data_IF_557519759239
#
_entry.id   IF_557519759239
#
_cell.length_a   1.000
_cell.length_b   1.000
_cell.length_c   1.000
_cell.angle_alpha   90.00
_cell.angle_beta   90.00
_cell.angle_gamma   90.00
#
_symmetry.space_group_name_H-M   'P 1'
#
loop_
_entity.id
_entity.type
_entity.pdbx_description
1 polymer ?
#
# COMPACT_ATOMS: atom_id res chain seq x y z
N UNK A 1 9.58 -4.44 15.33
CA UNK A 1 8.44 -4.16 14.11
C UNK A 1 7.53 -3.51 14.37
N UNK A 2 8.01 -2.10 13.50
CA UNK A 2 6.41 -0.62 13.63
C UNK A 2 5.78 -1.02 12.44
N UNK A 3 4.37 -1.38 12.91
CA UNK A 3 3.28 -1.86 12.30
C UNK A 3 2.45 -0.99 12.93
N UNK A 4 1.57 0.65 12.03
CA UNK A 4 0.71 1.15 12.70
C UNK A 4 -0.59 0.99 11.61
N UNK A 5 -1.67 1.70 11.96
CA UNK A 5 -2.80 1.09 10.95
C UNK A 5 -3.72 2.46 11.78
N UNK A 6 -4.14 3.46 10.63
CA UNK A 6 -5.23 4.44 10.65
C UNK A 6 -6.31 4.42 10.63
N UNK A 7 -7.24 3.78 10.83
CA UNK A 7 -8.54 4.36 9.89
C UNK A 7 -9.11 5.56 10.13
N UNK A 8 -10.41 6.01 8.78
CA UNK A 8 -10.56 7.29 8.07
C UNK A 8 -9.07 7.76 7.87
N UNK A 9 -7.76 7.38 7.33
CA UNK A 9 -7.02 8.56 7.01
C UNK A 9 -6.97 9.59 6.33
N UNK A 10 -8.09 9.74 4.83
CA UNK A 10 -8.27 10.74 4.37
C UNK A 10 -9.54 11.29 4.95
N UNK A 11 -9.75 12.59 4.93
CA UNK A 11 -10.94 13.75 5.07
C UNK A 11 -12.07 12.69 3.55
N UNK A 12 -13.18 12.46 3.65
CA UNK A 12 -14.28 11.82 2.84
C UNK A 12 -13.88 12.18 1.76
N UNK A 13 -14.33 13.74 1.44
CA UNK A 13 -14.20 14.09 0.34
C UNK A 13 -13.20 13.46 -0.39
N UNK A 14 -11.92 13.96 -0.25
CA UNK A 14 -10.23 13.33 0.06
C UNK A 14 -10.30 11.46 -0.58
N UNK A 15 -11.23 11.19 0.09
CA UNK A 15 -11.56 9.06 0.08
C UNK A 15 -12.65 9.58 -1.14
N UNK A 16 -13.46 9.68 -1.21
CA UNK A 16 -14.25 10.13 -2.59
C UNK A 16 -13.62 10.48 -3.72
N UNK A 17 -12.41 11.29 -3.75
CA UNK A 17 -11.96 11.28 -4.90
C UNK A 17 -10.53 10.52 -5.38
N UNK A 18 -9.89 10.01 -4.16
CA UNK A 18 -9.19 8.77 -4.13
C UNK A 18 -9.44 7.52 -5.34
N UNK A 19 -11.19 6.64 -4.28
CA UNK A 19 -11.24 5.73 -5.26
C UNK A 19 -11.71 6.24 -6.41
N UNK A 20 -12.65 7.48 -6.91
CA UNK A 20 -12.77 7.58 -8.63
C UNK A 20 -11.87 7.38 -9.36
N UNK A 21 -10.40 8.26 -8.89
CA UNK A 21 -9.17 7.88 -9.81
C UNK A 21 -9.05 6.32 -9.60
N UNK A 22 -8.89 5.59 -8.52
CA UNK A 22 -8.55 4.67 -8.63
C UNK A 22 -9.50 3.68 -9.94
N UNK A 23 -11.12 4.09 -9.33
CA UNK A 23 -11.75 3.22 -10.19
C UNK A 23 -11.68 3.29 -12.07
N UNK A 24 -11.15 4.78 -12.15
CA UNK A 24 -11.75 5.44 -13.19
C UNK A 24 -9.76 4.95 -14.53
N UNK A 25 -8.91 5.10 -13.47
CA UNK A 25 -7.51 4.78 -14.19
C UNK A 25 -7.09 3.81 -14.73
N UNK A 26 -6.50 3.65 -16.07
CA UNK A 26 -6.17 2.72 -16.94
C UNK A 26 -4.96 2.24 -16.14
N UNK A 27 -5.42 0.55 -15.84
CA UNK A 27 -4.34 -0.33 -15.22
C UNK A 27 -3.88 -0.87 -15.91
N UNK A 28 -2.60 -1.35 -15.49
CA UNK A 28 -1.56 -1.65 -16.67
C UNK A 28 -1.21 -3.09 -16.34
N UNK A 29 -1.25 -4.56 -16.84
CA UNK A 29 -0.77 -5.55 -16.52
C UNK A 29 0.45 -5.66 -16.39
N UNK A 30 1.02 -6.35 -15.44
CA UNK A 30 2.77 -6.69 -15.41
C UNK A 30 3.14 -6.44 -13.96
N UNK A 31 2.36 -5.98 -13.20
CA UNK A 31 3.10 -5.69 -12.02
C UNK A 31 4.03 -7.39 -11.53
N UNK A 32 5.19 -7.02 -11.13
CA UNK A 32 5.72 -8.21 -10.68
C UNK A 32 6.49 -8.10 -9.35
N UNK A 33 6.55 -8.78 -8.56
CA UNK A 33 7.03 -9.11 -7.11
C UNK A 33 8.97 -9.45 -7.49
N UNK A 34 9.03 -10.94 -7.28
CA UNK A 34 10.40 -10.70 -7.84
C UNK A 34 10.95 -11.80 -9.01
N UNK A 35 9.70 -12.20 -9.58
CA UNK A 35 9.69 -12.85 -10.37
C UNK A 35 9.22 -12.33 -12.12
N UNK A 36 9.92 -11.73 -12.86
CA UNK A 36 9.56 -10.67 -14.34
C UNK A 36 8.55 -11.56 -14.94
N UNK A 37 8.71 -12.87 -15.08
CA UNK A 37 8.14 -13.98 -16.05
C UNK A 37 6.75 -14.38 -15.28
N UNK A 38 6.31 -14.27 -14.34
CA UNK A 38 5.07 -14.56 -12.99
C UNK A 38 4.24 -12.70 -12.69
N UNK A 39 3.78 -12.37 -13.49
CA UNK A 39 3.20 -10.97 -12.90
C UNK A 39 2.14 -11.24 -12.14
N UNK A 40 2.08 -10.91 -11.27
CA UNK A 40 1.22 -11.13 -10.07
C UNK A 40 -0.09 -10.25 -9.86
N UNK A 41 -0.05 -8.95 -10.89
CA UNK A 41 -1.37 -8.64 -10.90
C UNK A 41 -1.19 -7.17 -12.07
N UNK A 42 -2.25 -6.06 -11.87
CA UNK A 42 -2.28 -4.98 -12.81
C UNK A 42 -2.00 -3.62 -11.25
N UNK A 43 -0.99 -2.65 -12.37
CA UNK A 43 -0.61 -1.48 -11.42
C UNK A 43 -1.48 -0.19 -12.36
N UNK A 44 -1.45 0.95 -11.55
CA UNK A 44 -1.81 1.98 -11.74
C UNK A 44 -0.43 3.14 -10.96
N UNK A 45 0.55 3.49 -12.13
CA UNK A 45 1.32 4.47 -11.52
C UNK A 45 0.93 5.89 -11.48
N UNK A 46 1.41 6.26 -10.19
CA UNK A 46 1.05 8.08 -10.18
C UNK A 46 2.52 8.85 -10.16
N UNK A 47 2.63 9.60 -10.93
CA UNK A 47 3.47 11.11 -10.79
C UNK A 47 3.48 11.46 -10.17
N UNK A 48 4.64 11.82 -9.69
CA UNK A 48 5.37 12.74 -8.64
C UNK A 48 4.49 14.36 -8.66
N UNK A 49 4.52 14.59 -10.02
CA UNK A 49 3.97 15.95 -10.32
C UNK A 49 2.28 15.88 -10.29
N UNK A 50 1.73 14.83 -10.15
CA UNK A 50 0.42 14.79 -9.68
C UNK A 50 0.04 14.99 -8.70
N UNK A 51 -1.15 15.98 -8.14
CA UNK A 51 -1.77 16.78 -7.27
C UNK A 51 -1.87 15.11 -6.31
N UNK A 52 -2.02 14.70 -6.76
CA UNK A 52 -2.50 13.03 -5.33
C UNK A 52 -1.53 12.49 -4.85
N UNK A 53 -0.61 12.58 -5.66
CA UNK A 53 1.17 12.11 -5.03
C UNK A 53 1.34 12.99 -4.02
N UNK A 54 1.22 14.35 -3.93
CA UNK A 54 1.54 15.48 -3.22
C UNK A 54 0.79 15.89 -2.04
N UNK A 55 -0.43 15.37 -2.54
CA UNK A 55 -1.92 15.27 -1.50
C UNK A 55 -1.33 14.31 -0.60
N UNK A 56 -1.09 12.86 -1.02
CA UNK A 56 -1.17 11.82 -0.44
C UNK A 56 0.22 11.43 0.37
N UNK A 57 1.09 12.47 0.26
CA UNK A 57 2.77 11.90 1.28
C UNK A 57 2.38 12.99 2.40
N UNK A 58 1.97 14.50 1.77
CA UNK A 58 1.52 15.37 3.17
C UNK A 58 0.66 14.46 4.04
N UNK A 59 -0.38 13.81 3.79
CA UNK A 59 -1.06 13.29 5.12
C UNK A 59 -0.52 11.92 5.31
N UNK A 60 0.46 11.28 4.24
CA UNK A 60 1.15 10.66 5.22
C UNK A 60 2.17 11.19 6.61
N UNK A 61 2.48 11.86 5.90
CA UNK A 61 3.37 12.84 7.41
C UNK A 61 2.47 13.12 8.46
N UNK A 62 1.52 13.77 8.22
CA UNK A 62 0.80 14.11 8.96
C UNK A 62 0.19 13.28 10.01
N UNK A 63 0.01 11.92 9.50
CA UNK A 63 -0.62 10.76 10.30
C UNK A 63 0.48 9.69 11.09
N UNK A 64 1.76 9.81 9.92
CA UNK A 64 2.16 8.62 10.79
C UNK A 64 3.80 9.37 11.05
N UNK A 65 3.88 9.88 12.94
CA UNK A 65 5.04 10.28 13.16
C UNK A 65 6.33 10.03 12.24
N UNK A 66 6.73 8.08 11.90
CA UNK A 66 8.13 8.07 11.84
C UNK A 66 8.28 8.86 10.57
N UNK A 67 7.01 9.45 9.37
CA UNK A 67 7.65 9.76 8.17
C UNK A 67 7.81 11.23 8.26
N UNK A 68 7.58 12.16 9.41
CA UNK A 68 8.38 13.22 9.68
C UNK A 68 9.56 13.89 9.46
N UNK A 69 10.20 12.87 9.73
CA UNK A 69 11.84 13.15 9.43
C UNK A 69 12.05 13.86 7.76
N UNK A 70 12.66 14.56 7.73
CA UNK A 70 13.36 15.81 6.57
C UNK A 70 13.87 14.83 5.95
N UNK A 71 14.11 13.75 6.02
CA UNK A 71 15.68 12.93 5.68
C UNK A 71 14.52 11.87 4.59
N UNK A 72 13.17 11.85 4.50
CA UNK A 72 12.68 11.08 3.74
C UNK A 72 12.18 11.37 2.69
N UNK A 73 12.34 10.86 1.57
CA UNK A 73 11.52 11.81 0.41
C UNK A 73 10.42 10.20 -0.09
N UNK A 74 9.30 10.68 -0.39
CA UNK A 74 8.45 9.98 -1.14
C UNK A 74 8.61 9.08 -2.49
N UNK A 75 9.11 8.07 -2.72
CA UNK A 75 10.01 7.33 -3.94
C UNK A 75 9.26 7.47 -4.98
N UNK A 76 8.07 6.21 -4.36
CA UNK A 76 7.34 5.76 -5.54
C UNK A 76 6.04 5.82 -5.20
N UNK A 77 4.48 5.79 -6.20
CA UNK A 77 3.31 5.97 -5.35
C UNK A 77 2.52 5.03 -6.55
N UNK A 78 2.06 3.92 -6.46
CA UNK A 78 1.44 2.90 -7.19
C UNK A 78 -0.17 2.57 -6.50
N UNK A 79 -0.97 1.82 -7.49
CA UNK A 79 -2.22 1.41 -7.13
C UNK A 79 -1.75 -0.08 -7.61
N UNK A 80 -2.16 -1.42 -6.82
CA UNK A 80 -2.25 -2.93 -7.29
C UNK A 80 -3.54 -2.82 -7.34
N UNK A 81 -3.80 -4.05 -8.33
CA UNK A 81 -5.46 -4.14 -9.05
C UNK A 81 -4.61 -5.80 -9.21
N UNK A 82 -5.47 -6.12 -8.00
CA UNK A 82 -5.36 -7.52 -8.14
C UNK A 82 -7.02 -8.18 -8.60
N UNK A 83 -7.13 -9.02 -9.49
CA UNK A 83 -8.28 -9.60 -9.76
C UNK A 83 -8.79 -10.73 -8.84
N UNK A 84 -9.91 -11.28 -8.57
CA UNK A 84 -10.25 -12.72 -7.99
C UNK A 84 -9.51 -13.99 -8.71
N UNK A 85 -8.96 -14.68 -7.46
CA UNK A 85 -7.31 -15.69 -7.74
C UNK A 85 -6.28 -15.45 -7.84
N UNK A 86 -6.00 -14.20 -8.13
CA UNK A 86 -4.56 -13.70 -8.53
C UNK A 86 -4.06 -13.45 -6.92
N UNK A 87 -2.76 -14.13 -6.73
CA UNK A 87 -2.24 -14.15 -5.43
C UNK A 87 -0.63 -13.82 -4.98
N UNK A 88 -0.70 -12.12 -4.83
CA UNK A 88 0.91 -11.81 -5.19
C UNK A 88 1.32 -12.63 -3.83
N UNK A 89 2.93 -12.82 -4.50
CA UNK A 89 3.99 -13.69 -3.47
C UNK A 89 4.13 -12.88 -1.69
N UNK A 90 4.84 -13.47 -1.47
CA UNK A 90 5.53 -12.87 -0.34
C UNK A 90 6.72 -12.01 -0.69
N UNK A 91 6.97 -10.76 -0.22
CA UNK A 91 8.18 -10.30 -0.58
C UNK A 91 8.39 -8.61 0.13
N UNK A 92 9.28 -8.06 0.09
CA UNK A 92 9.58 -7.24 0.72
C UNK A 92 9.65 -5.99 -0.03
N UNK A 93 9.25 -4.69 0.03
CA UNK A 93 9.22 -3.61 -0.59
C UNK A 93 10.53 -2.71 -0.68
N UNK A 94 11.60 -3.25 0.59
CA UNK A 94 12.89 -2.44 0.51
C UNK A 94 14.16 -3.58 0.76
N UNK A 95 14.95 -3.61 0.26
CA UNK A 95 16.51 -4.08 0.95
C UNK A 95 16.74 -3.94 2.01
N UNK A 96 17.31 -4.55 3.22
CA UNK A 96 17.68 -4.02 4.06
C UNK A 96 19.23 -3.39 3.85
N UNK A 97 19.36 -1.64 4.09
CA UNK A 97 20.14 -1.37 4.17
C UNK A 97 21.39 -0.42 5.18
N UNK A 98 22.09 -0.96 5.51
CA UNK A 98 22.78 -0.36 7.27
C UNK A 98 22.48 1.35 7.04
N UNK A 99 21.92 1.26 8.02
CA UNK A 99 22.10 3.21 8.29
C UNK A 99 20.70 3.89 7.56
N UNK A 100 19.96 3.41 6.58
CA UNK A 100 18.86 3.20 6.29
C UNK A 100 17.58 3.01 6.10
N UNK A 101 16.66 3.74 6.56
CA UNK A 101 15.45 3.17 7.49
C UNK A 101 14.34 3.55 5.80
N UNK A 102 13.66 2.55 5.86
CA UNK A 102 12.51 2.75 4.71
C UNK A 102 11.01 2.60 4.77
N UNK A 103 10.01 2.88 4.58
CA UNK A 103 8.62 2.86 4.89
C UNK A 103 7.76 2.50 4.17
N UNK A 104 6.66 1.64 4.06
CA UNK A 104 5.88 1.40 3.45
C UNK A 104 4.49 2.22 3.53
N UNK A 105 3.36 3.15 2.91
CA UNK A 105 2.62 3.37 3.34
C UNK A 105 1.36 2.58 2.54
N UNK A 106 0.91 1.48 3.01
CA UNK A 106 -0.49 1.05 1.87
C UNK A 106 -1.48 1.19 2.62
N UNK A 107 -2.43 1.65 1.77
CA UNK A 107 -4.07 2.12 1.70
C UNK A 107 -5.08 1.76 0.79
N UNK A 108 -6.12 1.89 1.07
CA UNK A 108 -7.41 0.82 0.59
C UNK A 108 -8.15 1.97 0.49
N UNK A 109 -8.43 2.46 -1.02
CA UNK A 109 -9.14 3.66 -1.42
C UNK A 109 -10.69 3.19 -1.48
N UNK A 110 -11.28 1.83 -1.75
CA UNK A 110 -12.55 1.82 -1.80
C UNK A 110 -13.18 2.49 -0.88
N UNK A 111 -14.58 1.95 -0.75
CA UNK A 111 -15.70 2.80 -0.24
C UNK A 111 -16.97 1.82 0.65
N UNK A 112 -16.43 0.45 -0.02
CA UNK A 112 -17.09 -0.55 1.30
C UNK A 112 -16.18 -2.00 0.71
N UNK A 113 -16.45 -2.86 1.77
CA UNK A 113 -15.87 -4.00 1.31
C UNK A 113 -16.47 -5.44 2.15
N UNK A 114 -16.85 -6.38 1.38
CA UNK A 114 -17.51 -7.63 2.12
C UNK A 114 -16.37 -8.53 2.67
N UNK A 115 -16.55 -8.85 3.60
CA UNK A 115 -15.19 -10.01 4.51
C UNK A 115 -15.91 -11.23 4.00
N UNK A 116 -16.42 -11.43 3.31
CA UNK A 116 -16.25 -12.96 2.39
C UNK A 116 -15.65 -12.46 1.29
N UNK A 117 -14.87 -11.20 0.87
CA UNK A 117 -14.23 -10.89 -0.45
C UNK A 117 -12.86 -10.92 0.03
N UNK A 118 -12.15 -11.36 0.59
CA UNK A 118 -10.78 -11.52 0.91
C UNK A 118 -10.00 -10.24 1.18
N UNK A 119 -9.19 -10.12 0.69
CA UNK A 119 -8.22 -9.05 0.60
C UNK A 119 -7.48 -8.51 1.69
N UNK A 120 -6.96 -9.51 2.69
CA UNK A 120 -6.22 -9.48 3.77
C UNK A 120 -4.54 -8.83 3.84
N UNK A 121 -4.09 -8.28 3.54
CA UNK A 121 -2.81 -7.93 4.36
C UNK A 121 -2.06 -8.77 4.87
N UNK A 122 -1.42 -9.55 5.19
CA UNK A 122 -0.55 -10.32 5.68
C UNK A 122 1.04 -10.03 6.05
N UNK A 123 1.31 -9.73 7.05
CA UNK A 123 2.98 -9.47 7.48
C UNK A 123 3.50 -10.46 8.22
N UNK A 124 4.56 -11.03 7.68
CA UNK A 124 5.31 -12.27 8.58
C UNK A 124 6.19 -11.83 9.70
N UNK A 125 5.85 -12.55 10.92
CA UNK A 125 6.32 -12.05 11.97
C UNK A 125 7.32 -13.77 12.32
N UNK A 126 8.61 -13.57 13.29
CA UNK A 126 9.56 -14.35 13.43
C UNK A 126 8.30 -15.92 13.31
N UNK A 127 7.40 -16.27 14.34
CA UNK A 127 6.99 -17.74 14.54
C UNK A 127 5.22 -17.58 13.89
N UNK A 128 4.67 -16.57 13.49
CA UNK A 128 3.62 -16.25 12.80
C UNK A 128 3.02 -15.43 11.60
N UNK A 129 1.79 -14.74 11.33
CA UNK A 129 1.79 -13.94 10.42
C UNK A 129 0.53 -13.25 11.29
N UNK A 130 0.38 -11.99 10.77
CA UNK A 130 -0.61 -11.12 11.06
C UNK A 130 -1.48 -10.58 9.66
N UNK A 131 -2.47 -10.91 9.88
CA UNK A 131 -3.91 -10.10 8.56
C UNK A 131 -4.33 -9.10 8.95
N UNK A 132 -4.16 -8.34 8.39
CA UNK A 132 -5.13 -6.69 8.36
C UNK A 132 -6.05 -6.92 7.44
N UNK A 133 -7.40 -6.87 7.71
CA UNK A 133 -8.79 -6.75 7.40
C UNK A 133 -8.27 -5.32 6.28
N UNK A 134 -8.79 -5.21 4.47
CA UNK A 134 -8.77 -4.16 4.14
C UNK A 134 -9.79 -3.04 4.19
N UNK A 135 -9.99 -2.46 5.23
CA UNK A 135 -11.08 -1.55 5.64
C UNK A 135 -11.56 -0.46 4.73
N UNK A 136 -12.31 0.09 4.55
CA UNK A 136 -12.62 1.38 3.86
C UNK A 136 -11.80 2.93 4.51
N UNK A 137 -10.86 3.51 3.03
CA UNK A 137 -9.96 4.16 3.80
C UNK A 137 -9.02 3.75 5.34
N UNK A 138 -8.60 3.06 5.25
CA UNK A 138 -7.75 2.54 6.55
C UNK A 138 -6.04 2.46 5.66
N UNK A 139 -5.35 3.05 6.28
CA UNK A 139 -3.67 3.00 5.85
C UNK A 139 -2.96 2.56 6.89
N UNK A 140 -1.89 1.50 6.50
CA UNK A 140 -1.23 0.73 7.28
C UNK A 140 0.36 1.55 6.74
N UNK A 141 1.23 2.26 7.46
CA UNK A 141 3.25 1.98 7.81
C UNK A 141 3.29 1.26 8.28
N UNK A 142 4.26 0.51 7.63
CA UNK A 142 5.66 -0.62 7.89
C UNK A 142 6.61 -0.36 7.43
N UNK A 143 7.85 -0.75 7.79
CA UNK A 143 9.05 -0.88 7.93
C UNK A 143 9.00 -1.89 6.38
N UNK A 144 9.50 -1.17 5.36
CA UNK A 144 9.49 -1.37 4.08
C UNK A 144 10.15 -3.00 3.86
N UNK A 145 11.16 -3.43 4.56
CA UNK A 145 11.79 -4.65 4.91
C UNK A 145 10.77 -5.70 5.44
N UNK A 146 9.65 -5.96 5.81
CA UNK A 146 8.92 -6.89 6.87
C UNK A 146 8.40 -7.62 5.29
N UNK A 147 8.61 -8.54 5.37
CA UNK A 147 7.67 -9.51 4.59
C UNK A 147 6.19 -9.66 4.28
N UNK A 148 5.77 -9.35 3.55
CA UNK A 148 4.43 -9.43 3.38
C UNK A 148 3.54 -9.80 2.33
N UNK A 149 2.29 -10.35 1.95
CA UNK A 149 1.71 -10.10 1.16
C UNK A 149 0.18 -9.72 0.96
N UNK A 150 -0.61 -9.43 0.22
CA UNK A 150 -2.06 -9.85 -0.18
C UNK A 150 -2.30 -11.41 -0.20
N UNK A 151 -3.94 -11.47 0.06
CA UNK A 151 -4.49 -12.86 -0.12
C UNK A 151 -5.88 -11.94 -1.15
N UNK A 152 -5.97 -13.10 -1.64
CA UNK A 152 -7.31 -12.81 -2.93
C UNK A 152 -8.70 -13.20 -2.72
#
# INVERSE_FOLDING_TARGET
MNLEVVDNFLPRDKHLKAFGFVKNAPARWGEYDDLPEKPAGSSIHIKKEDQIFQYFDKVARDRFNQLNDPGFDLVRMYVNVFWPHECPRWHIDAHPIEGLESYTVLYYPHLDWDRNDGGFTHFWRTDHTIGHFPMPNRAICFDGTIWHTATA
#
